data_IF_572365443819
#
_entry.id   IF_572365443819
#
_cell.length_a   1.000
_cell.length_b   1.000
_cell.length_c   1.000
_cell.angle_alpha   90.00
_cell.angle_beta   90.00
_cell.angle_gamma   90.00
#
_symmetry.space_group_name_H-M   'P 1'
#
loop_
_entity.id
_entity.type
_entity.pdbx_description
1 polymer ?
#
# COMPACT_ATOMS: atom_id res chain seq x y z
N UNK A 1 -12.72 -26.65 13.09
CA UNK A 1 -13.97 -25.66 12.01
C UNK A 1 -12.66 -24.45 11.35
N UNK A 2 -12.40 -24.40 10.76
CA UNK A 2 -12.01 -23.19 10.07
C UNK A 2 -12.51 -22.30 9.92
N UNK A 3 -12.21 -20.98 10.38
CA UNK A 3 -12.65 -19.55 10.34
C UNK A 3 -12.85 -19.22 8.36
N UNK A 4 -14.03 -19.08 8.03
CA UNK A 4 -13.91 -19.59 6.60
C UNK A 4 -14.01 -17.86 5.46
N UNK A 5 -14.01 -17.03 6.49
CA UNK A 5 -14.81 -15.58 6.54
C UNK A 5 -14.26 -15.01 7.14
N UNK A 6 -12.14 -14.77 7.06
CA UNK A 6 -11.55 -13.82 7.77
C UNK A 6 -11.36 -12.51 6.38
N UNK A 7 -11.87 -11.68 6.25
CA UNK A 7 -11.89 -10.35 5.96
C UNK A 7 -9.94 -9.82 5.98
N UNK A 8 -9.39 -9.35 4.41
CA UNK A 8 -8.27 -8.25 5.18
C UNK A 8 -8.95 -7.07 5.60
N UNK A 9 -8.29 -6.91 6.73
CA UNK A 9 -8.90 -5.29 7.05
C UNK A 9 -7.58 -4.23 6.92
N UNK A 10 -7.58 -3.40 6.52
CA UNK A 10 -6.95 -2.26 5.46
C UNK A 10 -7.74 -0.70 6.17
N UNK A 11 -6.47 -0.51 6.93
CA UNK A 11 -6.47 1.30 7.25
C UNK A 11 -6.07 2.11 6.50
N UNK A 12 -6.70 2.96 6.20
CA UNK A 12 -6.31 4.49 5.29
C UNK A 12 -6.02 5.39 6.34
N UNK A 13 -4.74 5.92 6.28
CA UNK A 13 -4.73 7.34 7.19
C UNK A 13 -5.09 8.67 6.02
N UNK A 14 -5.35 9.34 6.82
CA UNK A 14 -5.20 10.73 5.99
C UNK A 14 -3.59 11.10 5.04
N UNK A 15 -3.83 11.33 3.94
CA UNK A 15 -2.34 12.03 3.15
C UNK A 15 -2.04 13.14 3.46
N UNK A 16 -1.08 13.40 3.47
CA UNK A 16 -0.44 14.32 3.34
C UNK A 16 -0.53 15.25 2.33
N UNK A 17 -1.04 16.82 2.00
CA UNK A 17 -1.28 17.49 1.07
C UNK A 17 -2.57 16.90 0.42
N UNK A 18 -3.49 16.15 1.19
CA UNK A 18 -4.81 15.31 0.19
C UNK A 18 -5.55 16.39 1.55
N UNK A 19 -5.91 17.61 1.01
CA UNK A 19 -7.15 18.56 2.01
C UNK A 19 -8.35 18.39 1.83
N UNK A 20 -8.64 17.87 0.84
CA UNK A 20 -10.20 17.18 0.66
C UNK A 20 -10.66 16.34 0.84
N UNK A 21 -9.26 15.61 0.98
CA UNK A 21 -9.29 13.56 1.47
C UNK A 21 -10.10 12.73 -0.05
N UNK A 22 -9.75 13.82 -0.76
CA UNK A 22 -10.43 12.81 -2.33
C UNK A 22 -9.45 11.79 -2.65
N UNK A 23 -8.46 11.74 -2.56
CA UNK A 23 -7.42 10.53 -2.36
C UNK A 23 -7.59 9.37 -1.90
N UNK A 24 -7.96 9.49 -0.58
CA UNK A 24 -7.81 9.17 0.53
C UNK A 24 -9.28 8.20 0.47
N UNK A 25 -10.41 8.72 0.25
CA UNK A 25 -11.80 7.79 -0.57
C UNK A 25 -12.08 7.52 -1.58
N UNK A 26 -10.68 7.65 -2.33
CA UNK A 26 -10.87 7.04 -3.48
C UNK A 26 -9.94 5.70 -3.57
N UNK A 27 -8.64 5.75 -3.05
CA UNK A 27 -8.03 4.15 -2.30
C UNK A 27 -8.66 3.15 -1.72
N UNK A 28 -9.77 4.38 -0.82
CA UNK A 28 -10.55 3.26 0.00
C UNK A 28 -11.79 2.62 -0.57
N UNK A 29 -12.49 2.97 -1.55
CA UNK A 29 -13.25 2.98 -2.59
C UNK A 29 -12.77 1.81 -3.52
N UNK A 30 -11.78 2.05 -3.83
CA UNK A 30 -10.79 0.82 -5.06
C UNK A 30 -10.81 -0.50 -4.18
N UNK A 31 -9.95 -0.55 -2.56
CA UNK A 31 -9.91 -1.69 -2.33
C UNK A 31 -11.14 -2.02 -1.54
N UNK A 32 -11.96 -1.35 -1.40
CA UNK A 32 -13.29 -1.76 -0.63
C UNK A 32 -14.43 -2.42 -1.85
N UNK A 33 -13.94 -2.37 -3.05
CA UNK A 33 -14.32 -3.24 -4.29
C UNK A 33 -13.89 -4.55 -4.02
N UNK A 34 -13.39 -4.93 -3.53
CA UNK A 34 -12.99 -6.03 -3.57
C UNK A 34 -13.76 -7.23 -2.10
N UNK A 35 -14.13 -8.43 -2.64
CA UNK A 35 -15.15 -9.18 -1.61
C UNK A 35 -14.40 -9.26 -0.46
N UNK A 36 -13.19 -9.49 -0.31
CA UNK A 36 -12.48 -9.97 0.82
C UNK A 36 -11.89 -9.32 1.76
N UNK A 37 -12.04 -7.51 1.34
CA UNK A 37 -11.28 -6.53 1.59
C UNK A 37 -12.69 -5.74 2.83
N UNK A 38 -12.00 -5.26 3.90
CA UNK A 38 -12.75 -4.23 4.50
C UNK A 38 -11.65 -3.21 4.72
N UNK A 39 -11.85 -1.76 4.47
CA UNK A 39 -11.07 -0.90 4.64
C UNK A 39 -11.83 0.18 5.88
N UNK A 40 -11.14 0.97 6.52
CA UNK A 40 -11.49 1.73 7.28
C UNK A 40 -10.44 2.84 7.10
N UNK A 41 -11.05 4.22 6.66
CA UNK A 41 -10.15 5.08 7.04
C UNK A 41 -10.25 5.59 8.48
N UNK A 42 -9.03 5.79 9.24
CA UNK A 42 -8.72 6.29 10.05
C UNK A 42 -8.84 8.11 10.36
N UNK A 43 -9.53 8.63 11.39
CA UNK A 43 -9.03 10.29 11.86
C UNK A 43 -7.54 10.55 11.67
N UNK A 44 -6.72 9.45 12.20
CA UNK A 44 -5.58 9.70 13.10
C UNK A 44 -4.65 10.42 12.26
N UNK A 45 -3.93 11.07 12.28
CA UNK A 45 -2.20 11.45 11.71
C UNK A 45 -1.35 11.11 12.75
N UNK A 46 0.40 10.83 11.72
CA UNK A 46 0.94 10.58 12.33
C UNK A 46 1.90 11.86 13.28
N UNK A 47 1.99 12.04 14.64
CA UNK A 47 2.03 12.70 14.87
C UNK A 47 3.61 13.46 15.03
N UNK A 48 4.39 12.85 14.69
CA UNK A 48 6.00 13.48 14.26
C UNK A 48 5.80 13.45 12.63
N UNK A 49 5.93 14.84 12.68
CA UNK A 49 6.82 15.23 10.90
C UNK A 49 7.97 15.94 10.91
N UNK A 50 9.00 15.18 10.01
CA UNK A 50 10.36 15.80 9.61
C UNK A 50 10.66 17.01 9.47
N UNK A 51 11.18 17.75 10.14
CA UNK A 51 10.88 19.20 10.48
C UNK A 51 11.77 19.71 9.41
N UNK A 52 12.46 18.82 8.93
CA UNK A 52 13.58 19.02 7.57
C UNK A 52 12.64 19.38 6.23
N UNK A 53 11.58 18.34 6.21
CA UNK A 53 11.12 18.37 5.00
C UNK A 53 9.95 18.50 4.80
N UNK A 54 8.92 18.53 5.96
CA UNK A 54 7.69 18.42 6.73
C UNK A 54 6.68 17.77 5.97
N UNK A 55 7.95 16.31 5.59
CA UNK A 55 6.81 14.76 5.56
C UNK A 55 7.12 14.06 6.65
N UNK A 56 6.47 12.70 6.34
CA UNK A 56 6.81 11.49 7.62
C UNK A 56 8.32 11.40 7.93
N UNK A 57 8.46 11.44 9.96
CA UNK A 57 8.96 10.94 10.00
C UNK A 57 9.51 9.21 9.99
N UNK A 58 9.77 8.57 9.31
CA UNK A 58 9.62 7.24 9.55
C UNK A 58 10.18 6.30 10.17
N UNK A 59 10.98 6.67 10.78
CA UNK A 59 11.55 6.14 12.16
C UNK A 59 10.07 6.12 13.49
N UNK A 60 9.97 7.27 13.81
CA UNK A 60 8.22 7.20 14.59
C UNK A 60 7.04 6.53 13.87
N UNK A 61 7.26 6.32 12.49
CA UNK A 61 5.77 6.08 11.73
C UNK A 61 5.31 4.12 11.91
N UNK A 62 7.25 3.78 12.07
CA UNK A 62 7.02 2.23 12.27
C UNK A 62 6.05 2.13 13.40
N UNK A 63 7.00 2.69 14.87
CA UNK A 63 6.37 2.18 15.65
C UNK A 63 5.02 2.65 16.21
N UNK A 64 4.62 4.10 15.71
CA UNK A 64 2.97 4.85 16.04
C UNK A 64 1.98 3.82 15.02
N UNK A 65 2.03 3.42 13.76
CA UNK A 65 1.84 2.76 12.89
C UNK A 65 1.43 0.84 13.40
N UNK A 66 2.28 0.51 14.09
CA UNK A 66 2.09 -0.77 14.61
C UNK A 66 0.94 -0.77 15.71
N UNK A 67 1.50 0.47 16.96
CA UNK A 67 0.28 0.54 17.61
C UNK A 67 -1.26 1.16 17.03
N UNK A 68 -1.33 1.45 15.81
CA UNK A 68 -2.41 1.62 15.65
C UNK A 68 -3.09 0.25 14.58
N UNK A 69 -2.51 -0.28 13.99
CA UNK A 69 -2.55 -1.58 13.73
C UNK A 69 -3.29 -2.85 14.63
N UNK A 70 -2.73 -2.85 15.86
CA UNK A 70 -3.07 -3.46 16.95
C UNK A 70 -4.11 -2.82 17.45
N UNK A 71 -4.31 -1.09 17.49
CA UNK A 71 -5.60 -0.88 18.04
C UNK A 71 -6.46 -1.07 17.45
N UNK A 72 -6.46 -1.43 15.92
CA UNK A 72 -8.06 -1.05 14.61
C UNK A 72 -8.06 -2.65 14.37
N UNK A 73 -7.06 -3.76 14.82
CA UNK A 73 -7.00 -5.40 14.80
C UNK A 73 -6.71 -5.06 12.62
N UNK A 74 -5.98 -4.39 12.33
CA UNK A 74 -5.83 -4.37 11.08
C UNK A 74 -4.57 -5.06 10.72
N UNK A 75 -4.78 -5.85 9.22
CA UNK A 75 -3.93 -6.52 8.80
C UNK A 75 -2.64 -5.50 8.20
N UNK A 76 -3.20 -4.21 7.50
CA UNK A 76 -2.01 -3.65 6.71
C UNK A 76 -2.25 -1.77 7.03
N UNK A 77 -1.82 -0.69 7.09
CA UNK A 77 -1.79 0.27 7.49
C UNK A 77 -0.99 0.97 5.84
N UNK A 78 -1.83 1.88 5.34
CA UNK A 78 -2.18 2.40 3.97
C UNK A 78 -1.68 4.16 4.10
N UNK A 79 -0.73 4.31 4.31
CA UNK A 79 -0.47 6.02 4.24
C UNK A 79 0.59 7.11 3.35
N UNK A 80 0.47 7.86 3.36
CA UNK A 80 1.44 8.76 2.22
C UNK A 80 0.97 10.13 2.16
N UNK A 81 1.81 10.54 0.58
CA UNK A 81 1.31 11.91 0.73
C UNK A 81 1.18 12.73 -0.87
N UNK A 82 0.58 13.24 -0.77
CA UNK A 82 -0.02 14.13 -2.37
C UNK A 82 1.03 15.54 -2.21
N UNK A 83 2.27 15.24 -3.49
CA UNK A 83 3.10 16.20 -4.04
C UNK A 83 2.52 16.90 -4.51
N UNK A 84 2.16 18.62 -3.92
CA UNK A 84 1.63 19.72 -4.33
C UNK A 84 1.94 19.97 -5.64
N UNK A 85 2.91 19.97 -5.71
CA UNK A 85 3.76 20.47 -7.60
C UNK A 85 3.54 19.96 -8.16
N UNK A 86 3.99 18.30 -8.45
CA UNK A 86 4.01 17.09 -9.31
C UNK A 86 2.51 16.70 -9.14
N UNK A 87 1.52 16.78 -8.37
CA UNK A 87 0.32 15.99 -8.27
C UNK A 87 0.71 14.24 -7.94
N UNK A 88 1.94 14.17 -7.46
CA UNK A 88 1.93 12.45 -7.14
C UNK A 88 1.64 12.32 -6.43
N UNK A 89 0.75 11.19 -5.99
CA UNK A 89 0.57 10.25 -4.56
C UNK A 89 1.53 9.61 -4.47
N UNK A 90 2.39 9.52 -3.27
CA UNK A 90 3.41 8.31 -2.79
C UNK A 90 3.11 7.67 -1.39
N UNK A 91 2.62 6.38 -2.16
CA UNK A 91 1.47 5.58 -0.69
C UNK A 91 3.15 5.02 -0.52
N UNK A 92 2.69 4.32 1.07
CA UNK A 92 3.51 3.90 1.44
C UNK A 92 2.23 2.56 2.43
N UNK A 93 3.25 1.41 2.66
CA UNK A 93 2.93 0.17 3.28
C UNK A 93 3.16 -0.25 4.22
N UNK A 94 2.68 -0.76 5.71
CA UNK A 94 2.72 -1.15 6.79
C UNK A 94 2.33 -1.92 7.11
N UNK A 95 2.35 -3.36 7.46
CA UNK A 95 1.64 -4.27 8.07
C UNK A 95 2.23 -4.55 9.08
N UNK A 96 1.46 -5.74 9.31
CA UNK A 96 0.91 -5.32 11.19
C UNK A 96 2.12 -6.52 11.73
N UNK A 97 2.80 -7.22 11.00
CA UNK A 97 3.84 -8.26 11.41
C UNK A 97 5.25 -7.82 11.04
N UNK A 98 5.89 -7.74 11.59
CA UNK A 98 7.60 -7.22 11.59
C UNK A 98 8.13 -8.27 12.00
N UNK A 99 8.76 -9.39 10.90
CA UNK A 99 9.73 -10.06 11.06
C UNK A 99 11.20 -9.89 10.43
N UNK A 100 12.23 -9.39 10.29
CA UNK A 100 13.00 -8.40 9.61
C UNK A 100 13.24 -8.69 8.65
N UNK A 101 13.73 -10.33 8.11
CA UNK A 101 14.50 -11.16 7.12
C UNK A 101 14.17 -11.89 6.35
N UNK A 102 12.82 -11.58 5.20
CA UNK A 102 12.42 -12.14 4.39
C UNK A 102 12.63 -11.34 3.00
N UNK A 103 13.00 -11.81 2.29
CA UNK A 103 13.58 -11.45 0.84
C UNK A 103 11.73 -10.81 0.14
N UNK A 104 12.04 -9.93 -0.40
CA UNK A 104 10.33 -9.04 -0.99
C UNK A 104 9.66 -8.75 -0.10
N UNK A 105 9.83 -8.17 1.17
CA UNK A 105 9.00 -7.57 1.88
C UNK A 105 9.31 -5.89 1.46
N UNK A 106 7.96 -5.39 1.60
CA UNK A 106 7.91 -3.56 1.82
C UNK A 106 8.33 -3.50 3.19
N UNK A 107 9.68 -2.44 2.54
CA UNK A 107 10.21 -1.52 4.12
C UNK A 107 9.38 -0.50 3.88
N UNK A 108 8.89 -0.08 5.25
CA UNK A 108 8.59 1.68 5.05
C UNK A 108 8.85 2.87 4.71
N UNK A 109 10.27 2.51 3.79
CA UNK A 109 10.80 3.29 3.18
C UNK A 109 10.02 3.31 1.85
N UNK A 110 9.70 1.84 1.13
CA UNK A 110 9.19 1.35 0.38
C UNK A 110 7.95 2.51 0.18
N UNK A 111 7.24 2.84 -1.31
CA UNK A 111 6.14 3.19 -1.94
C UNK A 111 5.99 3.00 -3.21
N UNK A 112 4.74 3.36 -3.60
CA UNK A 112 4.09 3.13 -4.75
C UNK A 112 3.67 4.39 -5.34
N UNK A 113 4.29 5.12 -6.62
CA UNK A 113 4.19 6.72 -6.97
C UNK A 113 3.11 6.43 -8.18
N UNK A 114 2.15 7.34 -8.01
CA UNK A 114 1.17 7.12 -8.96
C UNK A 114 0.66 8.66 -9.21
N UNK A 115 0.07 9.14 -10.77
CA UNK A 115 -0.59 10.46 -10.58
C UNK A 115 -1.81 9.84 -9.99
N UNK A 116 -1.63 11.13 -9.10
CA UNK A 116 -3.08 11.80 -8.39
C UNK A 116 -4.91 10.88 -8.70
N UNK A 117 -4.75 11.70 -10.32
CA UNK A 117 -5.91 11.14 -10.84
C UNK A 117 -5.34 9.54 -11.87
N UNK A 118 -4.68 8.66 -11.36
CA UNK A 118 -4.16 7.50 -11.70
C UNK A 118 -5.78 6.89 -12.56
N UNK A 119 -5.69 6.24 -13.75
CA UNK A 119 -6.37 5.66 -14.40
C UNK A 119 -6.97 4.20 -13.66
N UNK A 120 -8.39 3.63 -14.53
CA UNK A 120 -8.77 2.40 -13.23
C UNK A 120 -7.65 1.33 -14.02
N UNK A 121 -7.08 1.00 -14.68
CA UNK A 121 -5.92 0.25 -14.88
C UNK A 121 -4.96 0.05 -13.91
N UNK A 122 -4.88 1.36 -12.85
CA UNK A 122 -3.73 0.75 -11.73
C UNK A 122 -4.51 0.51 -10.41
N UNK A 123 -5.99 0.25 -10.79
CA UNK A 123 -6.33 -0.16 -9.37
C UNK A 123 -6.03 -1.66 -9.03
N UNK A 124 -5.53 -2.06 -10.06
CA UNK A 124 -5.61 -3.92 -9.82
C UNK A 124 -3.94 -3.61 -9.49
N UNK A 125 -3.27 -2.87 -9.98
CA UNK A 125 -1.59 -2.67 -9.09
C UNK A 125 -1.87 -2.18 -7.57
N UNK A 126 -2.68 -1.00 -7.33
CA UNK A 126 -2.47 -0.59 -5.88
C UNK A 126 -3.19 -1.68 -5.16
N UNK A 127 -4.51 -2.80 -5.84
CA UNK A 127 -4.58 -3.74 -4.69
C UNK A 127 -3.75 -4.81 -4.60
N UNK A 128 -2.45 -5.18 -5.63
CA UNK A 128 -1.66 -6.16 -5.40
C UNK A 128 -0.87 -5.54 -4.85
N UNK A 129 -0.50 -4.67 -4.62
CA UNK A 129 1.06 -4.08 -4.15
C UNK A 129 0.18 -4.15 -2.59
N UNK A 130 -1.27 -4.01 -2.43
CA UNK A 130 -1.60 -4.18 -0.53
C UNK A 130 -1.43 -5.56 -0.55
N UNK A 131 -2.28 -6.25 -0.94
CA UNK A 131 -1.85 -7.81 -1.17
C UNK A 131 -0.53 -8.17 -0.82
N UNK A 132 0.51 -8.03 -1.26
CA UNK A 132 1.55 -8.62 -1.20
C UNK A 132 2.47 -7.41 -0.24
N UNK A 133 1.90 -6.35 0.69
CA UNK A 133 2.86 -6.06 1.56
C UNK A 133 1.93 -6.72 3.01
N UNK A 134 0.59 -7.65 2.45
CA UNK A 134 0.44 -8.20 3.93
C UNK A 134 1.18 -9.62 3.59
N UNK A 135 1.09 -10.46 2.54
CA UNK A 135 1.28 -11.76 2.21
C UNK A 135 3.22 -11.84 2.77
N UNK A 136 3.05 -12.04 3.93
CA UNK A 136 3.60 -13.79 3.84
C UNK A 136 3.92 -14.34 4.95
N UNK A 137 3.28 -15.45 5.01
CA UNK A 137 3.47 -16.03 6.66
C UNK A 137 2.73 -17.03 7.29
N UNK A 138 2.07 -17.66 6.24
CA UNK A 138 1.61 -18.96 6.35
C UNK A 138 1.58 -19.58 4.86
N UNK A 139 2.46 -21.04 4.42
CA UNK A 139 1.56 -21.28 3.51
C UNK A 139 0.39 -21.26 2.82
N UNK A 140 -0.53 -21.78 3.97
CA UNK A 140 -2.00 -21.27 3.54
C UNK A 140 -2.23 -20.28 3.19
N UNK A 141 -1.65 -18.93 3.94
CA UNK A 141 -2.49 -17.74 3.06
C UNK A 141 -1.81 -17.63 1.72
N UNK A 142 -0.58 -17.63 1.63
CA UNK A 142 0.36 -17.83 0.06
C UNK A 142 -0.82 -18.23 -0.63
N UNK A 143 -1.00 -19.57 -0.73
CA UNK A 143 -1.53 -20.17 -1.45
C UNK A 143 -3.34 -19.92 -1.52
N UNK A 144 -4.03 -19.58 -0.65
CA UNK A 144 -4.95 -18.75 -0.82
C UNK A 144 -4.88 -17.14 -1.92
N UNK A 145 -4.04 -16.51 -1.55
CA UNK A 145 -3.30 -15.35 -2.09
C UNK A 145 -2.85 -15.15 -3.80
N UNK A 146 -2.52 -16.87 -3.89
CA UNK A 146 -1.81 -16.67 -5.43
C UNK A 146 -2.08 -16.45 -6.26
N UNK A 147 -3.77 -16.53 -6.56
CA UNK A 147 -4.38 -15.91 -7.90
C UNK A 147 -4.29 -14.66 -8.12
N UNK A 148 -4.35 -13.94 -6.57
CA UNK A 148 -4.96 -12.29 -6.33
C UNK A 148 -3.04 -11.57 -7.00
N UNK A 149 -2.23 -12.60 -6.71
CA UNK A 149 -0.89 -11.92 -6.25
C UNK A 149 -0.43 -12.08 -8.12
N UNK A 150 -1.07 -13.32 -8.86
CA UNK A 150 -0.78 -13.66 -9.86
C UNK A 150 -1.19 -12.90 -10.85
N UNK A 151 -2.75 -11.96 -10.79
CA UNK A 151 -3.23 -11.11 -11.56
C UNK A 151 -2.57 -9.47 -11.19
N UNK A 152 -1.66 -9.53 -9.88
CA UNK A 152 -1.19 -8.16 -9.70
C UNK A 152 0.08 -8.09 -10.24
N UNK A 153 1.17 -8.99 -10.21
CA UNK A 153 2.06 -8.89 -11.18
C UNK A 153 1.91 -8.84 -12.37
N UNK A 154 0.95 -9.09 -13.33
CA UNK A 154 0.60 -8.62 -14.84
C UNK A 154 -0.17 -7.17 -14.50
N UNK A 155 -0.82 -7.12 -14.14
CA UNK A 155 -1.07 -5.46 -13.87
C UNK A 155 0.14 -4.72 -13.54
N UNK A 156 1.14 -5.08 -12.79
CA UNK A 156 2.21 -4.27 -12.44
C UNK A 156 3.21 -4.07 -13.40
N UNK A 157 3.08 -5.14 -14.15
CA UNK A 157 3.75 -5.65 -16.19
C UNK A 157 3.84 -4.55 -16.71
N UNK A 158 2.22 -4.39 -16.66
CA UNK A 158 1.58 -3.74 -17.86
C UNK A 158 1.96 -2.36 -17.23
N UNK A 159 1.94 -2.23 -16.21
CA UNK A 159 2.16 -0.45 -15.95
C UNK A 159 3.83 -0.35 -16.11
N UNK A 160 4.68 -1.20 -15.82
CA UNK A 160 5.57 -1.07 -16.12
C UNK A 160 6.30 -1.01 -17.58
N UNK A 161 5.56 -1.90 -18.09
CA UNK A 161 5.67 -1.56 -19.35
C UNK A 161 5.29 -0.32 -20.24
N UNK A 162 4.16 0.39 -19.76
CA UNK A 162 3.59 1.57 -20.15
C UNK A 162 3.46 2.28 -18.89
N UNK A 163 4.65 2.90 -18.29
CA UNK A 163 4.16 3.68 -16.85
C UNK A 163 3.31 5.21 -17.17
N UNK A 164 2.45 5.42 -16.49
CA UNK A 164 2.10 6.95 -16.64
C UNK A 164 2.99 7.76 -16.79
N UNK A 165 2.95 8.45 -18.19
CA UNK A 165 3.50 9.60 -18.52
C UNK A 165 3.48 10.83 -17.78
N UNK A 166 2.58 11.12 -16.66
CA UNK A 166 2.48 12.10 -16.03
C UNK A 166 3.24 12.18 -14.74
N UNK A 167 4.30 10.46 -14.69
CA UNK A 167 4.78 10.31 -13.73
C UNK A 167 6.28 11.05 -14.20
N UNK A 168 7.31 11.12 -13.06
CA UNK A 168 8.50 11.36 -13.26
C UNK A 168 9.45 10.84 -13.35
N UNK A 169 10.61 10.08 -13.89
CA UNK A 169 11.12 9.02 -14.02
C UNK A 169 11.52 8.27 -12.56
N UNK A 170 11.99 9.30 -11.76
CA UNK A 170 12.34 8.53 -10.84
C UNK A 170 11.56 7.75 -9.81
N UNK A 171 9.89 8.23 -9.76
CA UNK A 171 8.81 7.87 -9.69
C UNK A 171 8.19 6.72 -10.09
N UNK A 172 8.53 6.36 -11.68
CA UNK A 172 8.39 5.30 -12.39
C UNK A 172 9.25 4.11 -11.79
N UNK A 173 10.27 4.39 -11.56
CA UNK A 173 11.20 3.31 -10.87
C UNK A 173 10.25 2.50 -9.45
N UNK A 174 9.34 3.62 -8.96
CA UNK A 174 8.76 2.49 -7.87
C UNK A 174 7.63 1.68 -8.11
N UNK A 175 7.03 1.83 -9.48
CA UNK A 175 6.10 0.51 -10.31
C UNK A 175 6.85 -0.40 -10.45
N UNK A 176 8.35 -0.48 -10.75
CA UNK A 176 9.25 -1.77 -10.44
C UNK A 176 9.51 -2.45 -9.50
N UNK A 177 9.67 -1.47 -8.54
CA UNK A 177 10.19 -2.18 -7.41
C UNK A 177 9.07 -2.94 -6.92
N UNK A 178 7.57 -2.32 -6.55
CA UNK A 178 6.51 -2.45 -6.50
C UNK A 178 6.22 -4.65 -7.13
N UNK A 179 6.75 -4.41 -8.17
CA UNK A 179 6.80 -5.79 -9.44
C UNK A 179 7.42 -6.74 -8.67
N UNK A 180 9.02 -6.20 -7.93
CA UNK A 180 9.76 -6.64 -7.31
C UNK A 180 8.62 -7.71 -6.34
N UNK A 181 8.90 -6.82 -5.43
CA UNK A 181 7.61 -7.45 -4.32
C UNK A 181 7.09 -7.77 -3.98
N UNK A 182 5.87 -8.42 -5.47
CA UNK A 182 5.07 -8.92 -5.71
C UNK A 182 5.81 -10.28 -6.02
N UNK A 183 6.47 -10.19 -7.35
CA UNK A 183 6.69 -11.59 -7.61
C UNK A 183 7.70 -12.49 -6.52
N UNK A 184 8.36 -11.77 -5.98
CA UNK A 184 8.89 -12.56 -4.74
C UNK A 184 8.05 -12.98 -3.64
N UNK A 185 6.48 -12.65 -3.75
CA UNK A 185 5.84 -13.02 -3.19
C UNK A 185 4.76 -13.93 -3.35
N UNK A 186 5.07 -14.37 -4.48
CA UNK A 186 4.73 -15.87 -5.07
C UNK A 186 5.33 -16.76 -5.36
N UNK A 187 6.96 -16.42 -4.47
CA UNK A 187 7.62 -17.32 -4.45
C UNK A 187 8.87 -17.44 -5.83
#
# INVERSE_FOLDING_TARGET
RRNKNRFLEICVMPLLGDEDGSSVSRIASILANEPEVRVTILPDEFPDKDPATGGYNLQSVSSFGHILLQREKADLLIFGEVNPISTVLLLRFLSRKTESDQPGRFLVTDHLSLPKNFKPEYDKLLYAVAVAAIVPRSETYRLMMHPLLVNGLEAAQEAGSEPPMELPLIDQASIHVCYGHIAASIG
#
